data_IF_119810970961
#
_entry.id   IF_119810970961
#
_cell.length_a   1.000
_cell.length_b   1.000
_cell.length_c   1.000
_cell.angle_alpha   90.00
_cell.angle_beta   90.00
_cell.angle_gamma   90.00
#
_symmetry.space_group_name_H-M   'P 1'
#
loop_
_entity.id
_entity.type
_entity.pdbx_description
1 polymer ?
#
# COMPACT_ATOMS: atom_id res chain seq x y z
N UNK A 1 28.14 -1.17 65.06
CA UNK A 1 26.42 -0.88 64.95
C UNK A 1 26.81 -1.06 63.57
N UNK A 2 26.04 -2.38 63.12
CA UNK A 2 25.86 -2.63 62.09
C UNK A 2 24.32 -2.45 61.81
N UNK A 3 24.39 -2.25 60.19
CA UNK A 3 22.94 -2.05 59.72
C UNK A 3 22.85 -3.52 59.27
N UNK A 4 21.19 -3.87 59.69
CA UNK A 4 20.78 -4.96 59.19
C UNK A 4 20.62 -5.72 58.03
N UNK A 5 20.99 -6.61 57.18
CA UNK A 5 20.97 -6.78 56.31
C UNK A 5 19.37 -7.28 55.78
N UNK A 6 18.88 -7.04 54.87
CA UNK A 6 17.25 -6.59 54.42
C UNK A 6 17.12 -8.34 54.25
N UNK A 7 16.27 -8.05 54.78
CA UNK A 7 15.22 -10.30 54.94
C UNK A 7 15.46 -10.21 53.88
N UNK A 8 14.75 -11.19 53.19
CA UNK A 8 14.83 -12.34 51.99
C UNK A 8 13.35 -12.37 51.49
N UNK A 9 12.34 -12.19 52.38
CA UNK A 9 11.08 -12.06 52.24
C UNK A 9 10.38 -10.20 51.28
N UNK A 10 11.56 -9.48 52.09
CA UNK A 10 11.49 -7.82 51.04
C UNK A 10 12.18 -8.21 49.49
N UNK A 11 13.11 -8.94 49.63
CA UNK A 11 13.19 -8.97 47.72
C UNK A 11 12.71 -9.48 46.93
N UNK A 12 12.18 -10.84 47.90
CA UNK A 12 11.18 -11.19 46.89
C UNK A 12 9.38 -11.04 46.43
N UNK A 13 9.17 -9.89 47.44
CA UNK A 13 8.00 -9.10 47.27
C UNK A 13 8.27 -7.88 46.24
N UNK A 14 9.64 -7.74 46.23
CA UNK A 14 10.49 -6.41 45.42
C UNK A 14 9.88 -6.93 43.96
N UNK A 15 11.06 -8.70 44.03
CA UNK A 15 10.79 -9.02 42.53
C UNK A 15 9.80 -9.40 41.97
N UNK A 16 8.60 -9.81 42.66
CA UNK A 16 7.60 -9.99 42.06
C UNK A 16 6.58 -8.91 41.89
N UNK A 17 6.98 -7.78 42.11
CA UNK A 17 6.03 -6.29 42.14
C UNK A 17 6.87 -5.71 40.68
N UNK A 18 8.11 -5.97 40.57
CA UNK A 18 8.68 -5.42 39.53
C UNK A 18 8.31 -6.35 38.51
N UNK A 19 8.00 -7.23 38.33
CA UNK A 19 7.64 -8.50 37.38
C UNK A 19 5.94 -8.51 37.30
N UNK A 20 5.37 -8.13 38.03
CA UNK A 20 4.21 -7.86 37.91
C UNK A 20 3.99 -6.12 37.34
N UNK A 21 4.84 -5.24 37.40
CA UNK A 21 4.77 -3.97 36.53
C UNK A 21 5.35 -3.92 35.28
N UNK A 22 6.37 -4.62 35.32
CA UNK A 22 6.40 -4.82 34.19
C UNK A 22 5.86 -5.56 32.96
N UNK A 23 5.00 -7.02 33.25
CA UNK A 23 4.33 -7.70 32.54
C UNK A 23 2.89 -6.69 32.11
N UNK A 24 2.33 -5.64 33.02
CA UNK A 24 1.65 -4.87 32.98
C UNK A 24 1.42 -3.62 31.96
N UNK A 25 2.82 -3.22 31.80
CA UNK A 25 3.37 -2.11 31.32
C UNK A 25 3.47 -2.78 29.76
N UNK A 26 3.82 -4.11 29.60
CA UNK A 26 4.40 -4.89 28.42
C UNK A 26 2.97 -5.51 27.91
N UNK A 27 1.67 -5.65 28.50
CA UNK A 27 0.32 -6.05 28.48
C UNK A 27 -0.20 -4.90 27.71
N UNK A 28 -0.23 -3.79 28.40
CA UNK A 28 -0.42 -2.15 28.09
C UNK A 28 -0.24 -1.56 26.57
N UNK A 29 0.89 -1.54 26.54
CA UNK A 29 2.05 -1.76 24.86
C UNK A 29 1.29 -2.35 23.79
N UNK A 30 1.23 -3.79 23.96
CA UNK A 30 0.68 -4.97 23.09
C UNK A 30 -0.76 -4.32 22.91
N UNK A 31 -1.73 -4.06 24.14
CA UNK A 31 -3.04 -3.99 23.62
C UNK A 31 -3.53 -2.20 22.88
N UNK A 32 -2.22 -1.49 23.10
CA UNK A 32 -2.21 -0.08 22.65
C UNK A 32 -1.76 -0.69 21.10
N UNK A 33 -0.81 -1.56 20.70
CA UNK A 33 -0.90 -1.76 19.14
C UNK A 33 -1.79 -1.80 17.77
N UNK A 34 -2.03 -1.28 17.53
CA UNK A 34 -3.13 -1.66 16.35
C UNK A 34 -2.89 -2.70 15.56
N UNK A 35 -1.57 -3.17 14.77
CA UNK A 35 -1.32 -4.65 14.57
C UNK A 35 -1.82 -5.90 15.77
N UNK A 36 -1.52 -5.95 16.86
CA UNK A 36 -2.11 -6.58 17.37
C UNK A 36 -3.42 -6.83 18.16
N UNK A 37 -4.15 -5.22 17.72
CA UNK A 37 -5.99 -5.34 17.93
C UNK A 37 -6.50 -6.10 16.78
N UNK A 38 -5.60 -5.84 15.58
CA UNK A 38 -6.64 -6.21 14.64
C UNK A 38 -6.18 -7.80 14.65
N UNK A 39 -4.87 -8.36 14.52
CA UNK A 39 -4.67 -9.83 14.95
C UNK A 39 -5.59 -10.70 15.41
N UNK A 40 -5.73 -10.03 17.52
CA UNK A 40 -6.80 -10.25 18.35
C UNK A 40 -7.80 -10.39 17.37
N UNK A 41 -8.09 -9.34 16.99
CA UNK A 41 -10.07 -9.20 16.12
C UNK A 41 -10.22 -10.48 14.99
N UNK A 42 -9.15 -10.71 13.97
CA UNK A 42 -9.31 -11.31 13.09
C UNK A 42 -9.30 -13.03 14.11
N UNK A 43 -8.95 -13.45 14.67
CA UNK A 43 -8.88 -14.35 15.35
C UNK A 43 -10.12 -14.78 15.86
N UNK A 44 -10.61 -13.73 16.63
CA UNK A 44 -11.95 -13.29 17.46
C UNK A 44 -13.33 -13.41 15.77
N UNK A 45 -13.11 -12.82 14.98
CA UNK A 45 -13.59 -13.00 13.65
C UNK A 45 -14.01 -14.46 13.22
N UNK A 46 -12.53 -15.01 13.09
CA UNK A 46 -12.52 -16.66 12.86
C UNK A 46 -13.65 -17.35 13.46
N UNK A 47 -13.75 -17.08 15.15
CA UNK A 47 -14.28 -17.95 15.83
C UNK A 47 -15.50 -17.71 15.92
N UNK A 48 -15.70 -16.42 15.98
CA UNK A 48 -16.92 -15.83 15.99
C UNK A 48 -18.00 -16.56 14.37
N UNK A 49 -17.41 -16.35 12.99
CA UNK A 49 -18.13 -17.17 11.80
C UNK A 49 -18.07 -18.51 11.73
N UNK A 50 -16.50 -19.64 12.52
CA UNK A 50 -17.20 -20.49 12.80
C UNK A 50 -18.39 -21.28 13.79
N UNK A 51 -18.47 -20.62 14.69
CA UNK A 51 -19.60 -21.23 15.92
C UNK A 51 -20.74 -20.00 15.63
N UNK A 52 -20.78 -19.24 15.20
CA UNK A 52 -21.92 -18.34 14.92
C UNK A 52 -22.43 -17.94 13.55
N UNK A 53 -23.18 -18.90 12.68
CA UNK A 53 -22.97 -18.63 10.94
C UNK A 53 -24.29 -17.64 11.45
N UNK A 54 -25.40 -17.33 12.13
CA UNK A 54 -26.20 -16.58 11.83
C UNK A 54 -25.87 -15.30 12.08
N UNK A 55 -24.39 -14.76 12.69
CA UNK A 55 -23.89 -13.82 12.82
C UNK A 55 -23.23 -12.92 11.18
N UNK A 56 -22.82 -13.72 10.40
CA UNK A 56 -22.84 -13.72 9.40
C UNK A 56 -23.19 -12.52 8.64
N UNK A 57 -24.68 -12.14 8.51
CA UNK A 57 -25.69 -10.75 7.76
C UNK A 57 -24.66 -9.66 9.11
N UNK A 58 -25.10 -9.76 10.25
CA UNK A 58 -23.94 -8.42 10.92
C UNK A 58 -22.83 -8.16 10.79
N UNK A 59 -22.28 -9.11 10.60
CA UNK A 59 -20.69 -9.12 10.14
C UNK A 59 -20.40 -8.39 8.95
N UNK A 60 -21.12 -8.48 7.46
CA UNK A 60 -21.15 -8.04 6.83
C UNK A 60 -21.32 -6.71 6.82
N UNK A 61 -22.27 -6.25 7.66
CA UNK A 61 -22.69 -4.98 7.21
C UNK A 61 -21.38 -3.88 8.65
N UNK A 62 -20.95 -4.84 9.29
CA UNK A 62 -19.74 -3.86 10.32
C UNK A 62 -18.81 -3.67 8.97
N UNK A 63 -18.50 -4.85 8.01
CA UNK A 63 -17.39 -4.75 7.25
C UNK A 63 -17.49 -3.75 6.32
N UNK A 64 -18.32 -4.28 5.57
CA UNK A 64 -19.23 -2.84 4.40
C UNK A 64 -19.04 -1.46 4.87
N UNK A 65 -19.48 -1.20 6.10
CA UNK A 65 -19.29 0.00 6.95
C UNK A 65 -17.96 0.59 6.76
N UNK A 66 -17.35 -0.07 7.62
CA UNK A 66 -15.94 0.26 7.20
C UNK A 66 -15.05 0.26 6.22
N UNK A 67 -15.54 -0.34 5.01
CA UNK A 67 -14.97 -0.09 3.78
C UNK A 67 -15.64 1.33 3.19
N UNK A 68 -17.07 1.33 3.21
CA UNK A 68 -17.35 2.98 3.06
C UNK A 68 -17.00 4.20 3.72
N UNK A 69 -16.79 3.94 4.93
CA UNK A 69 -15.73 4.74 5.44
C UNK A 69 -14.09 5.29 5.06
N UNK A 70 -13.75 4.29 4.34
CA UNK A 70 -12.14 4.06 3.63
C UNK A 70 -12.74 5.08 2.26
N UNK A 71 -13.45 3.87 1.63
CA UNK A 71 -13.73 4.76 0.22
C UNK A 71 -14.21 6.35 0.10
N UNK A 72 -15.00 7.11 1.05
CA UNK A 72 -15.35 8.12 1.03
C UNK A 72 -14.00 8.64 1.09
N UNK A 73 -13.25 8.67 1.78
CA UNK A 73 -11.95 9.55 1.76
C UNK A 73 -10.65 9.53 -0.04
N UNK A 74 -11.50 8.28 -0.34
CA UNK A 74 -10.06 8.03 -1.62
C UNK A 74 -10.31 9.24 -2.46
N UNK A 75 -11.13 9.65 -2.81
CA UNK A 75 -10.97 10.44 -4.21
C UNK A 75 -10.45 12.18 -3.70
N UNK A 76 -10.58 12.60 -2.81
CA UNK A 76 -9.78 13.76 -2.62
C UNK A 76 -8.09 13.57 -1.89
N UNK A 77 -7.90 12.23 -1.55
CA UNK A 77 -6.55 12.03 -0.81
C UNK A 77 -5.67 11.62 -2.39
N UNK A 78 -6.26 11.33 -3.17
CA UNK A 78 -5.63 11.01 -4.51
C UNK A 78 -5.33 11.93 -5.62
N UNK A 79 -6.30 13.22 -5.44
CA UNK A 79 -6.45 14.55 -5.88
C UNK A 79 -5.53 15.38 -5.39
N UNK A 80 -5.11 15.50 -3.98
CA UNK A 80 -4.24 16.03 -3.69
C UNK A 80 -2.88 15.84 -3.42
N UNK A 81 -3.16 14.30 -3.20
CA UNK A 81 -1.50 13.63 -3.38
C UNK A 81 -0.62 13.50 -4.68
N UNK A 82 -1.65 13.51 -5.83
CA UNK A 82 -1.22 13.77 -7.46
C UNK A 82 -0.81 15.36 -7.23
N UNK A 83 -1.43 16.05 -6.97
CA UNK A 83 -1.39 17.65 -7.35
C UNK A 83 -0.30 18.75 -6.77
N UNK A 84 0.22 17.61 -5.38
CA UNK A 84 1.22 17.83 -4.79
C UNK A 84 2.27 17.46 -5.17
N UNK A 85 2.54 16.75 -5.49
CA UNK A 85 3.35 15.73 -6.58
C UNK A 85 3.79 16.11 -7.89
N UNK A 86 3.00 16.83 -8.13
CA UNK A 86 3.42 17.92 -9.61
C UNK A 86 3.78 18.92 -9.49
N UNK A 87 3.11 19.94 -8.52
CA UNK A 87 2.82 21.31 -8.19
C UNK A 87 3.80 21.53 -6.95
N UNK A 88 4.53 20.78 -6.57
CA UNK A 88 5.61 20.79 -4.69
C UNK A 88 6.42 21.58 -5.50
N UNK A 89 7.20 21.45 -6.98
CA UNK A 89 8.84 21.33 -7.67
C UNK A 89 8.84 22.58 -7.98
N UNK A 90 9.85 23.39 -7.46
CA UNK A 90 10.18 24.72 -7.09
C UNK A 90 11.33 25.22 -8.42
N UNK A 91 12.03 23.95 -8.97
CA UNK A 91 13.20 24.89 -10.28
C UNK A 91 12.86 23.10 -11.78
N UNK A 92 12.11 23.97 -12.77
CA UNK A 92 11.45 23.72 -14.21
C UNK A 92 12.68 22.98 -14.91
N UNK A 93 13.99 23.60 -15.10
CA UNK A 93 14.85 23.07 -15.84
C UNK A 93 15.55 22.10 -15.21
N UNK A 94 16.03 22.06 -14.14
CA UNK A 94 17.11 21.15 -13.20
C UNK A 94 15.95 20.22 -12.95
N UNK A 95 14.67 19.96 -12.43
CA UNK A 95 13.72 19.31 -12.07
C UNK A 95 13.04 18.60 -13.51
N UNK A 96 13.04 19.35 -14.77
CA UNK A 96 12.20 18.76 -15.78
C UNK A 96 13.47 17.26 -15.90
N UNK A 97 14.66 17.41 -15.94
CA UNK A 97 15.57 16.19 -16.23
C UNK A 97 15.51 15.21 -15.11
N UNK A 98 16.05 15.84 -14.12
CA UNK A 98 15.96 14.45 -12.67
C UNK A 98 14.73 14.04 -12.80
N UNK A 99 13.64 14.64 -12.81
CA UNK A 99 12.01 14.07 -12.41
C UNK A 99 12.07 13.48 -13.50
N UNK A 100 11.70 13.95 -14.95
CA UNK A 100 12.07 12.63 -16.34
C UNK A 100 12.35 11.54 -16.16
N UNK A 101 13.87 11.46 -15.24
CA UNK A 101 14.23 10.55 -15.29
C UNK A 101 14.06 9.22 -13.87
N UNK A 102 13.46 10.10 -12.86
CA UNK A 102 13.03 9.60 -11.97
C UNK A 102 11.68 8.82 -12.05
N UNK A 103 10.84 9.54 -12.71
CA UNK A 103 9.53 8.74 -13.70
C UNK A 103 9.75 8.36 -14.03
N UNK A 104 10.68 8.01 -15.08
CA UNK A 104 11.17 6.82 -15.81
C UNK A 104 11.40 5.78 -15.10
N UNK A 105 12.53 5.74 -14.28
CA UNK A 105 12.78 4.30 -13.06
C UNK A 105 11.09 4.07 -12.93
N UNK A 106 10.74 5.23 -11.97
CA UNK A 106 9.39 4.44 -11.69
C UNK A 106 8.41 3.64 -12.56
N UNK A 107 7.95 3.96 -13.48
CA UNK A 107 7.13 3.40 -14.91
C UNK A 107 8.14 2.45 -14.88
N UNK A 108 9.23 1.69 -15.24
CA UNK A 108 10.36 0.70 -15.57
C UNK A 108 9.67 -0.32 -14.27
N UNK A 109 10.09 0.04 -13.15
CA UNK A 109 10.05 -0.61 -11.53
C UNK A 109 9.09 -0.97 -11.08
N UNK A 110 7.62 -0.03 -11.57
CA UNK A 110 6.23 -0.34 -11.56
C UNK A 110 5.42 -1.88 -12.80
N UNK A 111 6.69 -1.12 -13.91
CA UNK A 111 6.05 -2.31 -14.70
C UNK A 111 6.50 -3.60 -14.59
N UNK A 112 7.89 -3.76 -14.41
CA UNK A 112 8.31 -5.24 -13.69
C UNK A 112 7.67 -5.56 -12.14
N UNK A 113 7.32 -4.81 -11.40
CA UNK A 113 6.39 -5.25 -10.43
C UNK A 113 5.34 -5.81 -10.39
N UNK A 114 4.58 -5.40 -11.27
CA UNK A 114 3.23 -5.61 -11.82
C UNK A 114 3.11 -7.24 -12.83
N UNK A 115 4.13 -6.79 -13.38
CA UNK A 115 4.29 -8.31 -14.50
C UNK A 115 4.72 -9.45 -13.40
N UNK A 116 6.02 -9.37 -12.68
CA UNK A 116 6.16 -10.40 -11.41
C UNK A 116 5.35 -10.79 -10.69
N UNK A 117 4.29 -10.19 -10.48
CA UNK A 117 3.10 -10.37 -9.53
C UNK A 117 1.68 -10.58 -10.02
N UNK A 118 2.17 -10.59 -11.53
CA UNK A 118 0.81 -11.35 -11.93
C UNK A 118 1.35 -12.63 -12.44
N UNK A 119 2.39 -12.94 -12.90
CA UNK A 119 3.17 -14.28 -13.05
C UNK A 119 3.32 -15.05 -11.69
N UNK A 120 3.73 -14.71 -10.65
CA UNK A 120 4.04 -15.11 -9.78
C UNK A 120 1.91 -15.99 -9.64
N UNK A 121 1.06 -14.87 -9.43
CA UNK A 121 -0.24 -15.08 -9.43
C UNK A 121 -1.14 -16.25 -10.20
N UNK A 122 -0.35 -16.11 -11.54
CA UNK A 122 -1.23 -16.88 -12.50
C UNK A 122 -0.22 -18.38 -12.44
N UNK A 123 0.83 -18.58 -11.64
CA UNK A 123 1.69 -19.72 -10.89
C UNK A 123 1.66 -20.58 -10.17
N UNK A 124 0.97 -19.76 -9.14
CA UNK A 124 0.87 -20.22 -7.74
C UNK A 124 -0.63 -20.36 -7.68
N UNK A 125 -1.44 -19.73 -8.24
CA UNK A 125 -2.94 -19.81 -7.97
C UNK A 125 -3.91 -19.90 -6.68
N UNK A 126 -3.22 -18.43 -6.19
CA UNK A 126 -3.53 -18.65 -4.69
C UNK A 126 -5.00 -18.53 -4.21
N UNK A 127 -5.59 -18.39 -4.99
CA UNK A 127 -7.57 -17.87 -5.13
C UNK A 127 -8.28 -19.86 -5.99
N UNK A 128 -7.61 -20.37 -6.29
CA UNK A 128 -7.90 -21.80 -6.65
C UNK A 128 -8.21 -22.68 -5.35
N UNK A 129 -8.96 -23.34 -5.04
CA UNK A 129 -10.00 -24.17 -3.81
C UNK A 129 -10.62 -23.26 -2.87
N UNK A 130 -11.24 -22.08 -3.47
CA UNK A 130 -11.73 -21.53 -2.62
C UNK A 130 -13.31 -22.33 -2.61
N UNK A 131 -13.20 -22.77 -1.87
CA UNK A 131 -14.63 -24.26 -2.44
C UNK A 131 -15.83 -24.00 -2.09
N UNK A 132 -16.03 -22.48 -1.30
CA UNK A 132 -17.58 -22.23 -1.23
C UNK A 132 -17.51 -20.78 -2.26
N UNK A 133 -18.38 -20.86 -3.05
CA UNK A 133 -18.24 -19.83 -4.13
C UNK A 133 -19.64 -19.00 -3.59
N UNK A 134 -19.45 -17.72 -3.37
CA UNK A 134 -20.42 -16.85 -3.10
C UNK A 134 -21.95 -17.16 -3.53
N UNK A 135 -23.07 -17.98 -3.57
CA UNK A 135 -23.97 -18.30 -4.10
C UNK A 135 -24.23 -16.99 -4.64
N UNK A 136 -23.94 -16.39 -5.78
CA UNK A 136 -24.70 -15.67 -6.90
C UNK A 136 -25.76 -16.01 -7.23
N UNK A 137 -26.99 -16.31 -6.11
CA UNK A 137 -28.18 -16.33 -7.17
C UNK A 137 -28.94 -14.84 -6.70
N UNK A 138 -28.58 -13.99 -6.11
CA UNK A 138 -28.57 -12.89 -6.46
C UNK A 138 -27.27 -12.34 -7.57
N UNK A 139 -26.35 -12.87 -7.87
CA UNK A 139 -25.69 -12.27 -8.87
C UNK A 139 -25.15 -13.01 -9.66
N UNK A 140 -25.68 -14.00 -10.26
CA UNK A 140 -26.33 -13.95 -12.00
C UNK A 140 -26.26 -13.22 -12.86
N UNK A 141 -27.08 -12.56 -12.58
CA UNK A 141 -27.76 -11.33 -13.27
C UNK A 141 -26.17 -9.92 -13.21
N UNK A 142 -25.57 -9.89 -11.92
CA UNK A 142 -24.32 -9.44 -11.70
C UNK A 142 -23.34 -9.89 -12.44
N UNK A 143 -23.06 -11.26 -12.03
CA UNK A 143 -22.06 -11.53 -13.07
C UNK A 143 -22.19 -11.47 -14.57
N UNK A 144 -23.30 -11.97 -14.95
CA UNK A 144 -23.42 -11.63 -16.28
C UNK A 144 -23.19 -10.11 -16.96
N UNK A 145 -23.25 -9.46 -16.00
CA UNK A 145 -23.22 -8.07 -16.37
C UNK A 145 -21.61 -7.18 -16.29
N UNK A 146 -21.07 -8.39 -15.32
CA UNK A 146 -19.58 -7.95 -15.72
C UNK A 146 -18.96 -8.90 -16.84
N UNK A 147 -19.27 -10.14 -17.10
CA UNK A 147 -18.95 -10.47 -18.57
C UNK A 147 -19.13 -10.17 -19.69
N UNK A 148 -20.17 -9.22 -19.53
CA UNK A 148 -20.27 -8.37 -21.00
C UNK A 148 -19.81 -7.28 -20.52
N UNK A 149 -19.69 -6.54 -19.70
CA UNK A 149 -18.57 -6.02 -19.32
C UNK A 149 -17.09 -6.17 -20.02
N UNK A 150 -16.71 -7.33 -19.48
CA UNK A 150 -15.44 -7.85 -20.07
C UNK A 150 -15.46 -7.75 -21.23
N UNK A 151 -16.58 -8.06 -22.17
CA UNK A 151 -16.37 -8.42 -23.97
C UNK A 151 -16.48 -7.41 -24.42
N UNK A 152 -17.35 -6.10 -23.90
CA UNK A 152 -17.64 -5.02 -24.50
C UNK A 152 -16.56 -3.91 -23.96
N UNK A 153 -14.94 -4.15 -23.67
CA UNK A 153 -14.26 -3.07 -23.24
C UNK A 153 -13.01 -3.41 -24.16
N UNK A 154 -13.34 -1.94 -25.20
CA UNK A 154 -12.78 -1.50 -26.60
C UNK A 154 -11.32 -0.95 -25.87
N UNK A 155 -10.46 -0.72 -26.11
CA UNK A 155 -9.18 0.32 -25.81
C UNK A 155 -9.89 2.00 -26.24
N UNK A 156 -10.43 2.15 -27.22
CA UNK A 156 -10.74 3.37 -27.78
C UNK A 156 -11.74 3.86 -26.69
N UNK A 157 -12.77 3.19 -26.52
CA UNK A 157 -13.35 3.44 -25.08
C UNK A 157 -13.23 3.61 -23.68
N UNK A 158 -12.11 2.98 -23.78
CA UNK A 158 -11.17 3.31 -22.09
C UNK A 158 -10.59 4.70 -22.35
N UNK A 159 -9.70 5.03 -23.28
CA UNK A 159 -9.01 6.27 -23.59
C UNK A 159 -9.48 7.03 -23.06
N UNK A 160 -10.71 7.68 -24.48
CA UNK A 160 -11.92 8.25 -23.91
C UNK A 160 -12.68 8.59 -22.88
N UNK A 161 -12.83 7.66 -21.89
CA UNK A 161 -13.29 7.40 -20.40
C UNK A 161 -12.08 8.21 -19.17
N UNK A 162 -11.16 8.24 -19.59
CA UNK A 162 -9.99 9.05 -19.03
C UNK A 162 -10.50 10.79 -18.76
N UNK A 163 -10.78 11.18 -20.17
CA UNK A 163 -11.32 12.30 -20.00
C UNK A 163 -12.63 12.84 -19.17
N UNK A 164 -12.60 13.73 -18.64
CA UNK A 164 -14.03 13.82 -17.68
C UNK A 164 -14.84 14.90 -18.49
N UNK A 165 -15.89 14.57 -19.21
CA UNK A 165 -17.22 15.58 -19.02
C UNK A 165 -17.45 16.88 -18.31
N UNK A 166 -17.31 16.24 -17.56
CA UNK A 166 -17.68 17.43 -15.77
C UNK A 166 -16.55 16.45 -14.61
N UNK A 167 -15.93 17.43 -14.05
CA UNK A 167 -14.83 17.04 -13.17
C UNK A 167 -15.82 17.10 -11.89
N UNK A 168 -16.90 17.78 -11.38
CA UNK A 168 -17.64 17.51 -10.19
C UNK A 168 -18.60 16.08 -10.30
N UNK A 169 -18.75 15.68 -11.72
CA UNK A 169 -19.31 14.28 -12.13
C UNK A 169 -18.12 13.27 -11.62
N UNK A 170 -16.94 13.44 -11.71
CA UNK A 170 -16.00 13.11 -11.60
C UNK A 170 -15.71 12.54 -10.49
N UNK A 171 -15.56 13.24 -9.66
CA UNK A 171 -15.33 13.47 -8.25
C UNK A 171 -16.79 13.16 -7.15
N UNK A 172 -17.95 13.17 -7.94
CA UNK A 172 -19.06 12.51 -7.41
C UNK A 172 -19.19 11.01 -7.54
N UNK A 173 -18.82 10.39 -8.19
CA UNK A 173 -19.35 8.93 -9.16
C UNK A 173 -18.01 8.37 -8.46
N UNK A 174 -16.91 9.04 -7.88
CA UNK A 174 -15.69 8.56 -7.21
C UNK A 174 -14.71 7.53 -8.98
N UNK A 175 -15.12 8.51 -9.83
CA UNK A 175 -14.03 7.60 -11.40
C UNK A 175 -12.37 8.39 -11.21
N UNK A 176 -11.81 7.33 -10.45
CA UNK A 176 -10.18 7.82 -10.09
C UNK A 176 -9.90 7.94 -11.07
N UNK A 177 -9.80 7.46 -12.51
CA UNK A 177 -9.28 7.92 -13.51
C UNK A 177 -9.45 8.94 -13.94
N UNK A 178 -10.80 9.14 -14.10
CA UNK A 178 -11.21 10.66 -14.93
C UNK A 178 -10.48 11.82 -13.35
N UNK A 179 -10.54 11.67 -12.30
CA UNK A 179 -10.02 12.42 -11.30
C UNK A 179 -8.50 12.53 -10.88
N UNK A 180 -7.65 11.47 -11.37
CA UNK A 180 -6.19 11.30 -11.82
C UNK A 180 -5.94 12.26 -13.01
N UNK A 181 -6.64 12.09 -14.12
CA UNK A 181 -6.33 12.89 -15.28
C UNK A 181 -6.37 14.51 -14.62
N UNK A 182 -7.49 14.82 -14.42
CA UNK A 182 -7.85 16.39 -13.53
C UNK A 182 -7.30 16.70 -12.87
N UNK A 183 -6.71 15.94 -11.83
CA UNK A 183 -5.09 16.03 -10.94
C UNK A 183 -4.00 16.29 -11.36
N UNK A 184 -3.47 15.59 -12.60
CA UNK A 184 -2.31 16.23 -13.52
C UNK A 184 -2.37 17.24 -14.03
N UNK A 185 -3.51 17.49 -15.03
CA UNK A 185 -3.99 19.41 -15.14
C UNK A 185 -4.00 19.99 -14.23
N UNK A 186 -4.33 19.86 -13.31
CA UNK A 186 -4.69 21.04 -12.44
C UNK A 186 -3.08 21.24 -11.73
N UNK A 187 -2.78 20.48 -11.11
CA UNK A 187 -0.88 19.88 -10.89
C UNK A 187 -0.21 21.10 -12.11
N UNK A 188 -0.55 20.25 -13.33
CA UNK A 188 0.66 21.30 -14.01
C UNK A 188 0.21 22.73 -14.11
N UNK A 189 -1.56 23.16 -14.35
CA UNK A 189 -1.53 24.35 -14.56
C UNK A 189 -1.02 25.73 -12.60
N UNK A 190 -1.38 24.64 -11.55
CA UNK A 190 -0.35 25.68 -10.50
C UNK A 190 0.87 25.47 -10.69
N UNK A 191 1.83 24.72 -11.50
CA UNK A 191 3.02 24.67 -11.73
C UNK A 191 3.49 26.09 -12.48
N UNK A 192 2.74 26.31 -13.31
CA UNK A 192 2.73 27.60 -14.69
C UNK A 192 2.27 28.59 -14.10
N UNK A 193 1.85 28.69 -13.01
CA UNK A 193 1.34 30.15 -11.92
C UNK A 193 3.17 30.85 -11.29
N UNK A 194 4.08 30.04 -11.90
CA UNK A 194 5.34 30.17 -10.54
C UNK A 194 4.88 30.72 -9.03
N UNK A 195 5.79 31.99 -8.64
CA UNK A 195 5.06 32.38 -7.37
C UNK A 195 3.99 32.52 -6.74
N UNK A 196 2.99 32.64 -7.38
CA UNK A 196 1.41 32.48 -6.98
C UNK A 196 0.54 30.96 -6.87
N UNK A 197 1.61 30.45 -7.24
CA UNK A 197 1.07 28.83 -7.24
C UNK A 197 1.21 28.53 -5.97
N UNK A 198 2.46 28.80 -5.31
CA UNK A 198 2.66 27.79 -4.18
C UNK A 198 1.59 28.55 -2.70
N UNK A 199 1.05 29.60 -2.89
CA UNK A 199 0.22 29.74 -1.86
C UNK A 199 -0.86 28.36 -2.27
N UNK A 200 -1.27 28.32 -3.53
CA UNK A 200 -2.34 26.88 -3.78
C UNK A 200 -1.87 25.57 -2.98
N UNK A 201 -1.03 25.46 -3.56
CA UNK A 201 -0.01 24.32 -3.05
C UNK A 201 0.38 24.11 -1.53
N UNK A 202 0.38 25.34 -0.68
CA UNK A 202 0.81 25.38 0.78
C UNK A 202 -0.98 24.81 0.94
N UNK A 203 -2.19 25.59 0.72
CA UNK A 203 -3.35 25.36 0.40
C UNK A 203 -3.74 23.57 0.45
N UNK A 204 -3.11 23.63 -0.27
CA UNK A 204 -3.54 21.60 -0.91
C UNK A 204 -3.11 20.84 0.31
N UNK A 205 -1.75 21.53 0.34
CA UNK A 205 -0.81 20.08 1.86
C UNK A 205 -1.94 20.46 3.33
N UNK A 206 -2.37 21.27 3.28
CA UNK A 206 -2.96 21.30 4.63
C UNK A 206 -4.32 20.88 4.26
N UNK A 207 -4.86 20.75 3.51
CA UNK A 207 -6.24 20.12 3.14
C UNK A 207 -6.06 18.44 3.19
N UNK A 208 -4.64 18.13 2.23
CA UNK A 208 -4.33 16.95 2.66
C UNK A 208 -4.10 16.27 3.81
N UNK A 209 -3.41 17.21 4.90
CA UNK A 209 -3.19 16.45 6.36
C UNK A 209 -4.79 16.77 6.83
N UNK A 210 -5.43 16.97 6.93
CA UNK A 210 -6.86 17.02 7.22
C UNK A 210 -7.22 15.89 6.98
N UNK A 211 -7.09 15.17 5.65
CA UNK A 211 -7.73 14.33 4.76
C UNK A 211 -7.02 12.83 5.91
N UNK A 212 -5.84 13.01 5.97
CA UNK A 212 -5.11 11.99 6.23
C UNK A 212 -5.07 11.56 8.05
N UNK A 213 -5.28 12.83 8.24
CA UNK A 213 -6.10 12.69 9.93
C UNK A 213 -7.11 12.15 9.83
N UNK A 214 -8.17 12.20 9.30
CA UNK A 214 -9.28 11.59 8.70
C UNK A 214 -9.30 10.10 9.32
N UNK A 215 -8.75 9.65 7.89
CA UNK A 215 -7.87 8.42 7.63
C UNK A 215 -7.61 7.74 9.54
N UNK A 216 -6.44 8.42 9.64
CA UNK A 216 -5.72 7.82 10.84
C UNK A 216 -6.92 7.45 11.63
N UNK A 217 -8.34 8.53 11.89
CA UNK A 217 -9.04 8.06 12.58
C UNK A 217 -9.96 6.62 12.57
N UNK A 218 -10.29 6.73 11.00
CA UNK A 218 -10.78 5.98 10.48
C UNK A 218 -10.20 4.52 10.49
N UNK A 219 -8.79 4.50 10.76
CA UNK A 219 -8.01 3.32 10.83
C UNK A 219 -7.71 2.32 12.16
N UNK A 220 -7.98 3.59 13.27
CA UNK A 220 -8.50 3.23 14.72
C UNK A 220 -9.60 2.03 14.30
N UNK A 221 -10.56 2.34 13.38
CA UNK A 221 -11.65 1.04 13.17
C UNK A 221 -11.35 -0.08 13.14
N UNK A 222 -9.87 -0.34 12.15
CA UNK A 222 -10.26 -1.87 11.48
C UNK A 222 -9.66 -2.46 12.00
N UNK A 223 -9.87 -2.52 13.29
CA UNK A 223 -9.51 -4.44 14.20
C UNK A 223 -11.48 -4.80 14.22
N UNK A 224 -11.94 -3.55 14.16
CA UNK A 224 -13.90 -4.09 13.96
C UNK A 224 -13.72 -4.26 12.42
N UNK A 225 -13.10 -3.74 11.54
CA UNK A 225 -13.59 -3.73 10.56
C UNK A 225 -12.99 -5.15 9.74
N UNK A 226 -11.83 -5.72 10.44
CA UNK A 226 -11.13 -6.80 10.35
C UNK A 226 -12.16 -8.31 11.09
N UNK A 227 -12.49 -7.84 11.40
CA UNK A 227 -13.33 -9.00 12.81
C UNK A 227 -14.60 -9.08 11.91
N UNK A 228 -15.01 -8.10 11.83
CA UNK A 228 -16.48 -8.03 10.65
C UNK A 228 -16.29 -8.99 9.51
N UNK A 229 -15.26 -8.33 8.81
CA UNK A 229 -14.47 -8.87 7.11
C UNK A 229 -14.61 -10.60 7.51
N UNK A 230 -13.49 -10.94 8.79
CA UNK A 230 -13.74 -12.56 8.96
C UNK A 230 -14.77 -12.97 9.56
N UNK A 231 -15.32 -12.76 10.41
CA UNK A 231 -16.62 -13.63 10.65
C UNK A 231 -17.64 -13.56 9.76
N UNK A 232 -17.99 -12.36 8.78
CA UNK A 232 -18.60 -13.26 7.93
C UNK A 232 -17.97 -13.94 6.65
N UNK A 233 -16.32 -13.61 5.94
CA UNK A 233 -15.91 -14.69 5.15
C UNK A 233 -16.49 -16.14 6.10
N UNK A 234 -15.71 -16.16 7.16
CA UNK A 234 -15.64 -17.48 8.02
C UNK A 234 -17.22 -18.38 7.82
N UNK A 235 -18.01 -16.95 8.34
CA UNK A 235 -19.65 -17.50 8.37
C UNK A 235 -19.95 -17.95 7.50
N UNK A 236 -19.94 -17.05 6.26
CA UNK A 236 -20.47 -17.61 4.97
C UNK A 236 -19.98 -18.80 4.30
N UNK A 237 -18.52 -18.81 3.83
CA UNK A 237 -17.99 -19.58 3.21
C UNK A 237 -16.95 -20.62 3.88
N UNK A 238 -17.42 -20.78 5.43
CA UNK A 238 -16.37 -21.97 5.96
C UNK A 238 -14.51 -21.70 6.64
N UNK A 239 -14.78 -22.46 7.17
CA UNK A 239 -13.02 -21.99 7.76
C UNK A 239 -12.17 -22.49 6.87
N UNK A 240 -12.62 -23.30 5.39
CA UNK A 240 -11.48 -23.94 3.99
C UNK A 240 -11.01 -22.44 3.70
N UNK A 241 -11.60 -21.29 3.52
CA UNK A 241 -11.52 -20.18 3.04
C UNK A 241 -10.43 -19.55 3.53
N UNK A 242 -9.48 -19.43 4.64
CA UNK A 242 -8.49 -19.20 4.93
C UNK A 242 -7.37 -19.92 4.26
N UNK A 243 -7.42 -20.99 3.73
CA UNK A 243 -5.89 -21.52 2.95
C UNK A 243 -5.88 -20.71 1.86
N UNK A 244 -6.33 -20.74 1.01
CA UNK A 244 -6.00 -19.73 -0.21
C UNK A 244 -6.03 -18.26 -0.20
N UNK A 245 -6.57 -17.73 1.21
CA UNK A 245 -6.31 -16.12 1.71
C UNK A 245 -4.89 -16.55 2.26
N UNK A 246 -4.28 -17.69 3.19
CA UNK A 246 -3.04 -17.49 3.36
C UNK A 246 -2.00 -17.86 2.51
N UNK A 247 -2.34 -18.62 1.08
CA UNK A 247 -1.42 -18.98 0.05
C UNK A 247 -1.31 -17.87 -0.74
N UNK A 248 -2.22 -17.06 -0.49
CA UNK A 248 -2.25 -15.28 -1.39
C UNK A 248 -0.61 -14.89 -0.44
N UNK A 249 -1.34 -14.49 0.78
CA UNK A 249 -0.15 -13.67 1.85
C UNK A 249 1.31 -14.25 1.33
N UNK A 250 1.45 -15.34 1.68
CA UNK A 250 2.98 -15.95 1.46
C UNK A 250 2.96 -15.64 0.30
N UNK A 251 2.45 -16.01 -1.33
CA UNK A 251 3.08 -15.82 -2.69
C UNK A 251 2.95 -14.14 -2.50
N UNK A 252 2.32 -13.35 -2.00
CA UNK A 252 2.92 -11.55 -1.97
C UNK A 252 3.78 -11.51 -1.29
N UNK A 253 4.19 -12.49 -0.26
CA UNK A 253 5.66 -12.70 0.59
C UNK A 253 6.96 -12.84 -0.07
N UNK A 254 6.55 -13.96 -0.78
CA UNK A 254 7.62 -14.25 -1.85
C UNK A 254 7.64 -13.30 -3.24
N UNK A 255 6.84 -12.57 -3.84
CA UNK A 255 7.01 -11.90 -4.34
C UNK A 255 7.46 -10.73 -4.70
N UNK A 256 7.42 -10.13 -3.27
CA UNK A 256 8.27 -9.11 -3.05
C UNK A 256 9.58 -9.71 -1.81
N UNK A 257 10.05 -10.73 -1.83
CA UNK A 257 11.06 -11.06 -1.62
C UNK A 257 11.99 -11.33 -2.84
N UNK A 258 11.14 -12.19 -3.90
CA UNK A 258 12.04 -12.17 -5.12
C UNK A 258 12.10 -10.71 -6.26
N UNK A 259 11.25 -9.35 -6.06
CA UNK A 259 11.28 -8.31 -5.77
C UNK A 259 12.57 -7.77 -5.54
N UNK A 260 12.60 -7.53 -4.27
CA UNK A 260 14.00 -6.75 -3.49
C UNK A 260 15.62 -7.66 -4.54
N UNK A 261 15.14 -8.45 -3.69
CA UNK A 261 16.82 -9.82 -4.25
C UNK A 261 16.96 -9.85 -5.20
N UNK A 262 15.76 -10.13 -6.39
CA UNK A 262 16.38 -10.03 -7.41
C UNK A 262 16.56 -9.28 -8.44
N UNK A 263 15.34 -8.30 -8.41
CA UNK A 263 15.14 -7.08 -9.75
C UNK A 263 15.84 -6.12 -8.94
N UNK A 264 15.47 -5.43 -7.90
CA UNK A 264 16.47 -4.53 -7.40
C UNK A 264 18.22 -4.76 -6.90
N UNK A 265 18.11 -6.11 -6.80
CA UNK A 265 19.20 -6.57 -6.93
C UNK A 265 20.12 -5.64 -7.98
N UNK A 266 19.75 -6.74 -9.19
CA UNK A 266 20.16 -6.40 -10.44
C UNK A 266 20.27 -5.10 -10.67
N UNK A 267 19.38 -3.81 -10.34
CA UNK A 267 19.66 -2.76 -10.46
C UNK A 267 20.56 -2.13 -9.93
N UNK A 268 20.56 -2.33 -8.59
CA UNK A 268 21.93 -2.25 -7.77
C UNK A 268 23.41 -2.77 -8.37
N UNK A 269 23.25 -3.65 -8.80
CA UNK A 269 24.41 -4.29 -9.95
C UNK A 269 25.08 -3.73 -10.73
N UNK A 270 23.75 -2.94 -11.37
CA UNK A 270 23.90 -2.18 -13.11
C UNK A 270 24.40 -0.70 -12.47
N UNK A 271 23.77 -0.08 -11.38
CA UNK A 271 24.97 1.50 -10.82
C UNK A 271 25.63 0.79 -9.65
N UNK A 272 26.18 -0.55 -9.68
CA UNK A 272 27.63 -0.74 -9.06
C UNK A 272 27.40 -0.22 -7.72
N UNK A 273 26.44 -0.80 -6.74
CA UNK A 273 26.59 -0.39 -5.44
C UNK A 273 25.97 -1.74 -4.62
N UNK A 274 25.97 -1.70 -3.50
CA UNK A 274 25.36 -3.30 -3.54
C UNK A 274 23.95 -3.07 -2.06
N UNK A 275 23.11 -3.82 -2.98
CA UNK A 275 22.22 -3.88 -2.07
C UNK A 275 21.79 -4.23 -0.73
N UNK A 276 23.00 -5.37 -0.17
CA UNK A 276 23.15 -5.59 1.51
C UNK A 276 23.15 -4.36 2.08
N UNK A 277 24.50 -3.74 1.77
CA UNK A 277 24.97 -2.64 2.00
C UNK A 277 23.60 -1.54 2.46
N UNK A 278 22.90 -1.71 1.23
CA UNK A 278 22.12 -0.03 1.88
C UNK A 278 21.20 -0.79 2.77
N UNK A 279 20.97 -2.03 2.28
CA UNK A 279 19.23 -2.55 3.41
C UNK A 279 19.94 -2.37 4.96
N UNK A 280 21.68 -2.79 5.15
CA UNK A 280 22.09 -2.42 6.28
C UNK A 280 21.98 -1.34 7.00
N UNK A 281 22.20 -0.37 5.73
CA UNK A 281 22.25 1.52 6.50
C UNK A 281 20.69 1.45 6.40
N UNK A 282 20.25 1.44 5.82
CA UNK A 282 18.26 1.63 6.18
C UNK A 282 17.52 0.70 7.03
N UNK A 283 18.26 -0.35 8.32
CA UNK A 283 17.41 -1.37 9.07
C UNK A 283 17.02 -0.36 9.99
N UNK A 284 17.22 0.93 10.42
CA UNK A 284 16.05 1.41 11.71
C UNK A 284 14.90 1.82 10.78
N UNK A 285 14.94 2.16 9.40
CA UNK A 285 13.76 2.72 9.22
C UNK A 285 13.25 1.48 8.63
N UNK A 286 13.65 0.54 7.99
CA UNK A 286 12.88 -0.65 7.66
C UNK A 286 11.73 -1.18 9.06
N UNK A 287 12.99 -1.12 10.27
CA UNK A 287 12.11 -1.63 11.98
C UNK A 287 11.30 -0.47 11.94
N UNK A 288 11.11 1.17 11.76
CA UNK A 288 10.07 1.86 11.99
C UNK A 288 9.01 1.31 10.76
N UNK A 289 9.30 1.41 9.49
CA UNK A 289 8.04 0.83 9.21
C UNK A 289 7.40 -0.41 9.02
N UNK A 290 8.26 -1.67 9.59
CA UNK A 290 7.40 -2.48 9.97
C UNK A 290 6.73 -1.93 11.36
N UNK A 291 6.80 -1.17 12.01
CA UNK A 291 5.72 -0.79 13.51
C UNK A 291 4.90 -0.50 12.95
N UNK A 292 5.37 0.94 11.69
CA UNK A 292 4.49 1.48 11.58
C UNK A 292 2.92 1.31 10.89
N UNK A 293 3.51 0.20 9.84
CA UNK A 293 2.98 0.01 8.42
C UNK A 293 2.88 0.80 7.37
N UNK A 294 3.49 2.03 7.32
CA UNK A 294 3.38 3.04 6.82
C UNK A 294 5.29 3.76 6.55
N UNK A 295 5.25 3.55 4.89
CA UNK A 295 7.13 3.92 4.51
C UNK A 295 7.04 5.69 4.60
N UNK A 296 5.60 6.42 4.92
CA UNK A 296 5.72 7.74 5.09
C UNK A 296 6.31 7.84 6.05
N UNK A 297 6.14 6.90 7.74
CA UNK A 297 7.08 7.56 8.63
C UNK A 297 8.54 7.60 8.42
N UNK A 298 8.85 7.32 8.02
CA UNK A 298 9.97 7.38 7.87
C UNK A 298 10.80 8.12 6.47
N UNK A 299 9.95 9.12 6.04
CA UNK A 299 10.42 10.17 5.29
C UNK A 299 11.33 10.39 5.43
N UNK A 300 11.07 11.69 6.28
CA UNK A 300 12.28 12.11 7.00
C UNK A 300 13.57 11.75 7.14
N UNK A 301 13.72 10.59 7.61
CA UNK A 301 14.75 10.34 8.43
C UNK A 301 15.44 9.50 7.17
N UNK A 302 14.52 8.94 5.87
CA UNK A 302 15.13 8.55 5.07
C UNK A 302 16.13 9.52 3.90
N UNK A 303 14.82 11.19 4.26
CA UNK A 303 15.71 11.98 3.14
C UNK A 303 17.13 12.70 3.83
N UNK A 304 17.26 12.82 5.39
CA UNK A 304 17.98 12.72 5.91
C UNK A 304 19.85 11.69 5.73
N UNK A 305 19.21 10.42 5.62
CA UNK A 305 19.96 9.68 4.91
C UNK A 305 20.40 9.44 3.94
N UNK A 306 19.52 9.26 3.12
CA UNK A 306 20.34 9.36 1.58
C UNK A 306 20.94 10.75 1.18
N UNK A 307 20.89 11.66 1.92
CA UNK A 307 21.87 12.96 1.67
C UNK A 307 22.95 12.42 2.28
N UNK A 308 23.37 11.60 3.46
CA UNK A 308 24.87 11.07 4.48
C UNK A 308 24.78 9.99 3.58
N UNK A 309 24.52 9.43 2.47
CA UNK A 309 24.40 8.33 1.91
C UNK A 309 25.53 8.62 0.46
N UNK A 310 24.97 10.08 0.21
CA UNK A 310 26.07 10.50 -0.88
C UNK A 310 25.30 11.07 -2.12
N UNK A 311 23.81 11.00 -2.06
CA UNK A 311 23.29 11.59 -2.91
C UNK A 311 23.12 13.35 -3.04
N UNK A 312 22.99 13.30 -3.71
CA UNK A 312 22.77 15.44 -3.46
C UNK A 312 21.61 15.48 -3.17
N UNK A 313 21.54 16.69 -2.16
CA UNK A 313 20.39 17.61 -1.91
C UNK A 313 19.31 17.77 -2.77
N UNK A 314 19.24 18.39 -3.98
CA UNK A 314 18.26 18.55 -5.33
C UNK A 314 18.05 17.18 -5.67
N UNK A 315 18.33 15.98 -5.68
CA UNK A 315 18.03 14.81 -5.97
C UNK A 315 17.12 13.99 -5.20
N UNK A 316 17.56 14.56 -3.83
CA UNK A 316 16.91 13.60 -2.82
C UNK A 316 15.59 14.49 -2.55
N UNK A 317 15.19 15.98 -2.41
CA UNK A 317 14.49 16.27 -2.23
C UNK A 317 13.26 16.58 -3.33
N UNK A 318 13.92 15.73 -4.49
CA UNK A 318 12.84 15.34 -5.31
C UNK A 318 12.24 14.67 -5.67
N UNK A 319 12.73 13.32 -5.69
CA UNK A 319 13.30 11.89 -5.74
C UNK A 319 12.29 11.37 -4.74
N UNK A 320 12.77 11.37 -3.49
CA UNK A 320 12.36 10.17 -2.07
C UNK A 320 10.79 11.13 -2.16
N UNK A 321 10.61 12.32 -2.38
CA UNK A 321 8.87 13.06 -1.83
C UNK A 321 8.04 11.86 -2.85
N UNK A 322 8.36 12.62 -4.34
CA UNK A 322 8.21 12.16 -5.53
C UNK A 322 7.47 10.71 -5.26
N UNK A 323 8.83 9.84 -5.51
CA UNK A 323 8.69 8.53 -5.09
C UNK A 323 7.74 7.95 -4.03
N UNK A 324 7.21 8.44 -3.10
CA UNK A 324 6.08 8.02 -2.49
C UNK A 324 4.38 8.31 -2.92
N UNK A 325 4.63 8.98 -3.98
CA UNK A 325 3.53 8.67 -4.77
C UNK A 325 3.50 8.00 -6.08
N UNK A 326 4.63 7.84 -6.51
CA UNK A 326 4.82 7.60 -7.89
C UNK A 326 5.52 5.80 -8.07
N UNK A 327 6.51 5.56 -6.92
CA UNK A 327 7.56 4.75 -7.29
C UNK A 327 6.72 3.46 -5.76
N UNK A 328 5.52 2.81 -5.95
CA UNK A 328 5.16 1.95 -4.78
C UNK A 328 5.07 0.51 -5.24
N UNK A 329 6.61 0.07 -5.47
CA UNK A 329 6.70 -1.30 -5.89
C UNK A 329 5.57 -2.24 -4.91
N UNK A 330 5.96 -2.66 -3.96
CA UNK A 330 5.27 -3.34 -2.95
C UNK A 330 3.49 -3.21 -3.26
N UNK A 331 2.82 -1.98 -3.17
CA UNK A 331 1.90 -1.70 -3.71
C UNK A 331 1.45 -2.29 -5.04
N UNK A 332 1.93 -2.02 -5.65
CA UNK A 332 1.85 -2.81 -7.38
C UNK A 332 1.78 -4.13 -7.61
N UNK A 333 2.68 -4.87 -6.65
CA UNK A 333 3.35 -6.14 -6.65
C UNK A 333 2.02 -6.45 -5.86
N UNK A 334 1.52 -6.40 -4.69
CA UNK A 334 -0.04 -6.43 -4.31
C UNK A 334 -1.38 -6.54 -5.02
N UNK A 335 -1.29 -5.14 -5.99
CA UNK A 335 -2.27 -5.11 -6.35
C UNK A 335 -2.77 -5.71 -7.77
N UNK A 336 -2.19 -6.65 -8.30
CA UNK A 336 -1.50 -7.17 -9.43
C UNK A 336 -2.18 -8.80 -9.35
N UNK A 337 -1.51 -8.86 -8.02
CA UNK A 337 -1.88 -10.15 -7.59
C UNK A 337 -3.49 -10.59 -6.88
N UNK A 338 -3.92 -9.27 -6.02
CA UNK A 338 -5.30 -9.13 -5.23
C UNK A 338 -6.12 -9.40 -6.49
N UNK A 339 -6.01 -8.80 -7.88
CA UNK A 339 -7.05 -9.09 -8.72
C UNK A 339 -7.21 -10.40 -9.73
N UNK A 340 -5.91 -11.05 -9.60
CA UNK A 340 -5.52 -12.19 -10.75
C UNK A 340 -6.08 -13.62 -9.30
N UNK A 341 -6.36 -12.94 -8.05
CA UNK A 341 -6.69 -13.87 -6.57
C UNK A 341 -7.75 -13.38 -6.64
N UNK A 342 -8.72 -12.69 -6.98
CA UNK A 342 -10.21 -12.33 -7.45
C UNK A 342 -10.59 -12.93 -7.76
N UNK A 343 -9.99 -13.06 -9.45
CA UNK A 343 -10.76 -13.54 -10.64
C UNK A 343 -11.04 -14.81 -10.50
N UNK A 344 -9.82 -15.31 -9.51
CA UNK A 344 -9.36 -16.94 -9.49
C UNK A 344 -10.66 -17.18 -8.68
N UNK A 345 -11.00 -16.69 -7.42
CA UNK A 345 -12.08 -16.96 -6.81
C UNK A 345 -13.50 -16.72 -6.99
N UNK A 346 -13.57 -15.58 -7.95
CA UNK A 346 -15.06 -15.66 -8.81
C UNK A 346 -15.06 -16.56 -10.32
N UNK A 347 -13.95 -17.34 -10.62
CA UNK A 347 -13.85 -18.43 -11.53
C UNK A 347 -13.88 -17.42 -12.61
N UNK A 348 -13.72 -16.18 -12.52
CA UNK A 348 -13.34 -15.70 -13.92
C UNK A 348 -12.09 -15.95 -14.24
N UNK A 349 -12.19 -16.53 -15.67
CA UNK A 349 -11.08 -16.83 -16.58
C UNK A 349 -10.45 -15.29 -17.71
N UNK A 350 -9.63 -14.69 -16.63
CA UNK A 350 -8.78 -13.55 -17.77
C UNK A 350 -7.77 -14.57 -18.81
N UNK A 351 -7.87 -13.25 -20.01
CA UNK A 351 -7.44 -13.87 -20.94
C UNK A 351 -5.83 -12.97 -20.60
N UNK A 352 -5.19 -13.12 -21.99
CA UNK A 352 -3.89 -12.22 -21.46
C UNK A 352 -4.28 -11.17 -21.79
N UNK A 353 -4.97 -10.93 -22.98
CA UNK A 353 -5.07 -9.25 -23.04
C UNK A 353 -5.98 -8.71 -21.90
N UNK A 354 -6.93 -9.36 -21.52
CA UNK A 354 -7.29 -8.79 -19.94
C UNK A 354 -6.68 -8.26 -19.18
N UNK A 355 -5.91 -9.49 -18.73
CA UNK A 355 -4.69 -8.94 -17.93
C UNK A 355 -3.55 -8.00 -18.27
N UNK A 356 -3.36 -8.05 -19.28
CA UNK A 356 -2.28 -6.50 -20.15
C UNK A 356 -2.92 -5.57 -19.67
N UNK A 357 -4.52 -5.10 -20.19
CA UNK A 357 -5.20 -4.28 -19.97
C UNK A 357 -5.39 -3.83 -18.46
N UNK A 358 -5.75 -4.55 -17.82
CA UNK A 358 -5.73 -4.22 -16.04
C UNK A 358 -3.99 -3.71 -15.77
N UNK A 359 -3.37 -4.55 -16.35
CA UNK A 359 -2.01 -3.78 -16.47
C UNK A 359 -1.66 -2.49 -15.94
N UNK A 360 -2.36 -1.88 -17.55
CA UNK A 360 -2.10 -0.59 -17.98
C UNK A 360 -3.32 0.59 -16.98
N UNK A 361 -4.47 -0.34 -16.87
CA UNK A 361 -4.98 0.18 -15.83
C UNK A 361 -4.80 0.35 -14.14
N UNK A 362 -3.92 -0.95 -13.71
CA UNK A 362 -3.27 -0.85 -12.37
C UNK A 362 -1.84 0.10 -12.44
N UNK A 363 -1.05 0.46 -13.74
CA UNK A 363 -0.12 1.71 -13.87
C UNK A 363 -0.49 2.71 -13.72
N UNK A 364 -2.08 3.47 -13.93
CA UNK A 364 -2.13 4.39 -13.70
C UNK A 364 -3.11 4.60 -12.35
N UNK A 365 -3.63 3.73 -11.53
CA UNK A 365 -4.01 4.01 -10.52
C UNK A 365 -3.35 3.56 -9.25
N UNK A 366 -2.01 2.85 -9.81
CA UNK A 366 -1.31 2.76 -8.66
C UNK A 366 -1.08 4.37 -8.36
N UNK A 367 -0.54 5.01 -9.18
CA UNK A 367 -0.23 6.32 -8.64
C UNK A 367 -1.02 7.20 -7.65
N UNK A 368 -2.19 6.29 -7.82
CA UNK A 368 -3.12 7.45 -6.55
C UNK A 368 -3.15 6.74 -5.35
N UNK A 369 -2.34 5.84 -5.18
CA UNK A 369 -1.76 5.14 -3.93
C UNK A 369 -1.92 5.93 -2.60
N UNK A 370 -2.07 5.99 -2.05
CA UNK A 370 -0.97 6.41 -0.62
C UNK A 370 -0.62 5.91 0.06
N UNK A 371 1.08 6.10 0.74
CA UNK A 371 1.94 5.34 1.09
C UNK A 371 2.06 4.92 2.66
N UNK A 372 0.72 4.86 3.04
CA UNK A 372 -0.37 4.93 4.13
C UNK A 372 -1.14 3.11 4.73
N UNK A 373 -1.25 3.20 5.77
CA UNK A 373 -2.10 1.66 5.91
C UNK A 373 -3.15 1.98 5.27
N UNK A 374 -3.63 0.58 4.40
CA UNK A 374 -5.31 1.14 4.09
C UNK A 374 -5.18 1.58 2.43
N UNK A 375 -3.95 2.05 2.19
CA UNK A 375 -3.81 3.16 0.57
C UNK A 375 -3.95 2.43 -0.57
N UNK A 376 -3.34 1.15 -0.57
CA UNK A 376 -3.28 -0.21 -1.57
C UNK A 376 -4.44 -0.79 -1.40
N UNK A 377 -5.17 -1.22 -0.28
CA UNK A 377 -6.64 -1.54 -0.05
C UNK A 377 -7.66 -0.36 -1.29
N UNK A 378 -7.61 0.38 -0.60
CA UNK A 378 -8.22 1.77 -1.24
C UNK A 378 -7.91 1.74 -2.61
N UNK A 379 -6.95 1.79 -3.57
CA UNK A 379 -6.54 1.75 -5.02
C UNK A 379 -7.29 0.45 -5.64
N UNK A 380 -7.05 -0.74 -4.51
CA UNK A 380 -7.44 -1.89 -5.23
C UNK A 380 -9.38 -2.09 -5.35
N UNK A 381 -9.82 -1.64 -4.81
CA UNK A 381 -11.19 -1.16 -4.67
C UNK A 381 -11.62 -0.42 -6.13
N UNK A 382 -10.59 0.88 -6.06
CA UNK A 382 -11.12 1.45 -6.76
C UNK A 382 -10.58 1.08 -8.39
N UNK A 383 -9.77 0.22 -8.21
CA UNK A 383 -9.35 -0.66 -9.71
C UNK A 383 -10.27 -1.65 -10.16
N UNK A 384 -10.36 -2.36 -9.55
CA UNK A 384 -12.07 -3.08 -9.53
C UNK A 384 -12.98 -2.33 -9.81
N UNK A 385 -13.36 -1.14 -9.53
CA UNK A 385 -14.25 -0.18 -9.98
C UNK A 385 -14.65 0.07 -11.19
N UNK A 386 -13.04 0.63 -11.54
CA UNK A 386 -12.43 0.87 -13.07
C UNK A 386 -12.87 -0.16 -13.95
N UNK A 387 -12.53 -1.60 -13.67
CA UNK A 387 -12.44 -2.56 -14.49
C UNK A 387 -13.47 -2.98 -14.70
N UNK A 388 -14.71 -3.48 -13.73
CA UNK A 388 -16.26 -3.71 -13.74
C UNK A 388 -16.05 -5.40 -14.18
N UNK A 389 -14.90 -6.20 -13.94
CA UNK A 389 -15.10 -7.28 -14.88
C UNK A 389 -14.89 -8.03 -13.30
N UNK A 390 -14.69 -7.94 -11.91
CA UNK A 390 -14.32 -8.55 -11.09
C UNK A 390 -15.44 -7.84 -10.01
N UNK A 391 -16.35 -8.46 -8.87
CA UNK A 391 -16.95 -7.97 -8.08
C UNK A 391 -16.33 -7.45 -7.37
N UNK A 392 -16.88 -6.12 -6.81
CA UNK A 392 -16.14 -5.28 -5.68
C UNK A 392 -16.24 -6.00 -4.44
N UNK A 393 -16.99 -6.08 -4.01
CA UNK A 393 -17.38 -7.09 -2.81
C UNK A 393 -16.65 -7.88 -2.47
N UNK A 394 -15.41 -8.43 -3.64
CA UNK A 394 -14.73 -9.53 -3.03
C UNK A 394 -13.79 -8.76 -2.25
N UNK A 395 -13.39 -7.56 -2.54
CA UNK A 395 -11.94 -7.19 -1.80
C UNK A 395 -12.60 -7.54 -0.01
N UNK A 396 -13.89 -7.56 0.36
CA UNK A 396 -14.35 -7.75 1.72
C UNK A 396 -13.51 -9.29 2.24
N UNK A 397 -13.02 -9.95 1.22
CA UNK A 397 -12.44 -11.32 1.65
C UNK A 397 -10.84 -11.32 2.15
N UNK A 398 -10.13 -9.98 0.96
CA UNK A 398 -8.74 -9.28 1.39
C UNK A 398 -8.70 -8.73 3.11
N UNK A 399 -10.07 -8.27 3.51
CA UNK A 399 -9.44 -7.38 4.79
C UNK A 399 -8.74 -7.81 5.91
N UNK A 400 -9.40 -9.17 6.04
CA UNK A 400 -8.85 -10.13 6.97
C UNK A 400 -7.28 -10.05 7.14
N UNK A 401 -6.47 -9.94 5.75
CA UNK A 401 -5.05 -10.48 5.27
C UNK A 401 -3.85 -9.12 5.01
N UNK A 402 -5.02 -7.64 4.98
CA UNK A 402 -4.54 -6.85 4.07
C UNK A 402 -3.53 -6.06 5.31
N UNK A 403 -3.60 -6.32 6.08
CA UNK A 403 -2.95 -5.27 7.15
C UNK A 403 -1.55 -5.83 7.12
N UNK A 404 -1.14 -7.52 7.30
CA UNK A 404 -0.33 -7.95 6.65
C UNK A 404 0.46 -7.66 5.62
N UNK A 405 0.29 -7.84 4.84
CA UNK A 405 0.68 -7.07 3.21
C UNK A 405 0.70 -6.20 3.54
N UNK A 406 0.24 -5.14 4.28
CA UNK A 406 0.36 -3.72 4.30
C UNK A 406 1.68 -3.35 4.51
N UNK A 407 2.31 -4.25 5.76
CA UNK A 407 3.20 -4.08 6.42
C UNK A 407 4.65 -4.38 5.10
N UNK A 408 4.53 -5.51 4.40
CA UNK A 408 5.39 -6.06 3.88
C UNK A 408 5.54 -4.67 2.54
N UNK A 409 4.52 -4.14 1.63
CA UNK A 409 4.56 -3.35 0.98
C UNK A 409 5.13 -1.93 1.12
N UNK A 410 5.04 -1.90 2.55
CA UNK A 410 5.56 -0.25 2.86
C UNK A 410 6.82 -0.58 3.46
N UNK A 411 7.91 -1.98 3.64
CA UNK A 411 8.72 -2.05 3.09
C UNK A 411 9.38 -2.59 1.96
N UNK A 412 8.77 -2.63 1.30
CA UNK A 412 9.30 -3.00 -0.17
C UNK A 412 9.51 -1.63 -0.78
N UNK A 413 8.31 -0.84 -0.69
CA UNK A 413 8.49 0.67 -1.16
C UNK A 413 9.19 1.50 -0.78
N UNK A 414 10.00 1.44 0.63
CA UNK A 414 11.02 2.18 1.38
C UNK A 414 12.43 1.77 0.35
N UNK A 415 12.58 0.23 0.51
CA UNK A 415 13.68 -0.10 -0.23
C UNK A 415 14.08 0.58 -1.90
N UNK A 416 12.33 0.13 -2.08
CA UNK A 416 12.65 1.06 -3.76
C UNK A 416 12.61 2.44 -3.76
N UNK A 417 12.11 2.97 -3.24
CA UNK A 417 12.35 4.62 -3.44
C UNK A 417 13.83 5.06 -2.69
N UNK A 418 14.33 4.42 -2.18
CA UNK A 418 15.85 4.63 -1.93
C UNK A 418 16.76 4.45 -3.20
N UNK A 419 16.57 3.29 -3.40
CA UNK A 419 17.09 2.95 -4.82
C UNK A 419 16.77 3.34 -5.73
N UNK A 420 15.92 3.59 -5.98
CA UNK A 420 15.37 5.12 -6.91
C UNK A 420 16.82 6.11 -6.57
N UNK A 421 15.85 7.21 -6.00
CA UNK A 421 17.18 7.89 -5.49
C UNK A 421 18.90 7.76 -5.53
N UNK A 422 19.50 6.90 -4.98
CA UNK A 422 20.75 6.41 -5.42
C UNK A 422 20.97 6.19 -6.93
N UNK A 423 19.89 5.46 -7.80
CA UNK A 423 19.93 5.39 -9.11
C UNK A 423 20.21 6.61 -9.73
N UNK A 424 18.80 7.77 -9.72
CA UNK A 424 18.89 8.59 -10.25
C UNK A 424 20.00 9.63 -9.59
N UNK A 425 20.38 9.46 -8.45
CA UNK A 425 21.82 10.69 -8.31
C UNK A 425 23.11 10.40 -9.14
N UNK A 426 23.30 8.81 -9.20
CA UNK A 426 24.47 8.26 -10.13
C UNK A 426 24.27 8.51 -11.19
N UNK A 427 22.86 8.44 -12.33
CA UNK A 427 22.71 9.20 -13.63
C UNK A 427 22.93 10.29 -13.73
N UNK A 428 22.75 11.13 -12.76
CA UNK A 428 22.97 12.40 -12.99
C UNK A 428 24.32 12.95 -12.46
N UNK A 429 25.64 12.40 -12.16
CA UNK A 429 26.57 12.54 -11.76
C UNK A 429 26.63 13.20 -10.46
N UNK A 430 25.56 13.08 -9.52
CA UNK A 430 25.46 14.07 -8.14
C UNK A 430 25.36 12.53 -7.65
N UNK A 431 26.35 11.78 -7.28
CA UNK A 431 26.70 11.17 -6.38
C UNK A 431 28.06 10.86 -5.82
N UNK A 432 28.05 11.51 -4.50
CA UNK A 432 29.86 11.44 -3.60
C UNK A 432 29.90 10.33 -2.80
N UNK A 433 30.27 9.16 -2.63
CA UNK A 433 30.10 8.29 -1.59
C UNK A 433 30.61 8.87 -0.37
N UNK A 434 29.83 9.04 0.61
CA UNK A 434 30.55 9.41 1.82
C UNK A 434 30.66 8.47 2.97
N UNK A 435 32.45 8.62 3.42
CA UNK A 435 32.72 7.49 4.22
C UNK A 435 31.52 6.83 5.31
N UNK A 436 30.71 5.41 5.97
CA UNK A 436 30.51 5.38 7.10
C UNK A 436 31.01 6.70 8.21
N UNK A 437 30.41 7.01 8.96
CA UNK A 437 30.78 7.08 10.41
C UNK A 437 31.27 5.90 10.99
N UNK A 438 32.62 5.16 11.38
CA UNK A 438 32.68 3.67 11.61
C UNK A 438 33.42 3.24 11.13
N UNK A 439 34.21 3.42 9.80
CA UNK A 439 34.83 2.19 9.09
C UNK A 439 34.62 1.33 8.15
N UNK A 440 35.54 1.25 7.44
CA UNK A 440 35.84 0.49 6.58
C UNK A 440 34.86 0.48 5.25
N UNK A 441 35.03 0.79 4.38
CA UNK A 441 34.79 -0.05 2.97
C UNK A 441 35.12 -1.41 2.63
N UNK A 442 34.99 -2.41 2.96
CA UNK A 442 34.91 -3.84 1.86
C UNK A 442 34.22 -3.86 0.75
#
# INVERSE_FOLDING_TARGET
MGSPLPSTETKHSQQTQTIAYTCYSIMKRLLSNLTFQVLTAIVLGVVAGAFFKGFAPTAKTISDTFIKLITMLIVPIIFCTIVLGIAGVDDMKKVGRVGGKAILYFEIMTTFALIIGLIVANVLKPGEGFINHPTVADSATKLAGYEKAAADMHWGDFITHIVPSNIFNAFSTGDILQVLFFAILFGYGISKMGEAGKSIVSGIDKISKVFFNIMKVIMRLAPIGAFGGMAYTVGTYGISTLQPMMKLMGSVYLTMFLFIFIVLNIVCRIYKFSLWHYLKYIKDEILLVLGTSSSESALPSMIEKMEKYGCSKSVVGLVIPTGYSFNLDGTTIYMSMAVIFLAQVFHIDLSIEQQLVIIGILMLTSKGAAAVTGGGFIVLTSTLAAIKIIPIEGVAILLGIDRFMSEARAITNLIGNGIATIVVAKSEGEFTPQPPEGGVFD
#
